data_IF_183453986020
#
_entry.id   IF_183453986020
#
_cell.length_a   1.000
_cell.length_b   1.000
_cell.length_c   1.000
_cell.angle_alpha   90.00
_cell.angle_beta   90.00
_cell.angle_gamma   90.00
#
_symmetry.space_group_name_H-M   'P 1'
#
loop_
_entity.id
_entity.type
_entity.pdbx_description
1 polymer ?
#
# COMPACT_ATOMS: atom_id res chain seq x y z
N UNK A 1 1.24 18.15 -18.18
CA UNK A 1 0.83 17.61 -17.36
C UNK A 1 0.50 18.21 -16.10
N UNK A 2 -0.42 18.76 -15.64
CA UNK A 2 -0.53 19.46 -14.71
C UNK A 2 -0.25 18.26 -13.53
N UNK A 3 -0.08 18.98 -12.33
CA UNK A 3 0.38 18.60 -11.37
C UNK A 3 -0.89 17.79 -10.37
N UNK A 4 -1.76 18.27 -11.02
CA UNK A 4 -3.37 17.79 -10.31
C UNK A 4 -4.03 16.80 -10.88
N UNK A 5 -3.55 16.54 -12.23
CA UNK A 5 -4.27 15.25 -13.21
C UNK A 5 -3.50 14.36 -12.35
N UNK A 6 -1.51 14.77 -12.45
CA UNK A 6 -1.03 13.69 -12.20
C UNK A 6 -1.13 12.96 -10.80
N UNK A 7 -1.57 14.00 -9.73
CA UNK A 7 -2.05 13.87 -8.48
C UNK A 7 -3.05 12.19 -8.55
N UNK A 8 -3.98 13.16 -9.36
CA UNK A 8 -5.06 12.25 -9.35
C UNK A 8 -5.35 10.97 -9.83
N UNK A 9 -4.38 10.83 -10.97
CA UNK A 9 -4.02 9.60 -11.92
C UNK A 9 -3.34 8.74 -10.64
N UNK A 10 -2.31 9.12 -9.93
CA UNK A 10 -1.28 8.18 -8.96
C UNK A 10 -1.93 7.90 -7.89
N UNK A 11 -3.15 8.51 -7.19
CA UNK A 11 -4.01 8.15 -6.22
C UNK A 11 -5.34 6.51 -7.13
N UNK A 12 -5.85 7.19 -8.25
CA UNK A 12 -6.22 6.06 -8.67
C UNK A 12 -5.97 4.58 -9.01
N UNK A 13 -4.52 4.67 -9.57
CA UNK A 13 -3.42 3.57 -9.76
C UNK A 13 -3.32 3.14 -8.02
N UNK A 14 -3.03 4.13 -7.06
CA UNK A 14 -2.97 3.04 -5.74
C UNK A 14 -4.13 2.54 -4.97
N UNK A 15 -5.35 3.09 -5.81
CA UNK A 15 -6.68 2.76 -5.06
C UNK A 15 -6.98 1.17 -5.97
N UNK A 16 -6.88 1.08 -7.26
CA UNK A 16 -6.32 -0.20 -7.76
C UNK A 16 -5.62 -1.55 -7.13
N UNK A 17 -4.72 -0.80 -6.72
CA UNK A 17 -3.50 -1.44 -6.03
C UNK A 17 -4.25 -2.33 -4.75
N UNK A 18 -4.75 -1.68 -4.02
CA UNK A 18 -6.01 -2.15 -3.04
C UNK A 18 -6.74 -2.93 -3.44
N UNK A 19 -7.41 -2.31 -4.42
CA UNK A 19 -8.74 -3.42 -4.83
C UNK A 19 -8.24 -4.61 -5.42
N UNK A 20 -7.04 -4.96 -6.11
CA UNK A 20 -6.47 -5.89 -6.50
C UNK A 20 -5.78 -6.70 -5.06
N UNK A 21 -5.10 -6.37 -4.30
CA UNK A 21 -4.95 -6.76 -3.44
C UNK A 21 -5.82 -7.27 -2.50
N UNK A 22 -7.06 -7.07 -2.33
CA UNK A 22 -7.90 -7.59 -1.60
C UNK A 22 -9.01 -8.43 -2.30
N UNK A 23 -9.31 -8.41 -3.36
CA UNK A 23 -9.58 -9.73 -4.53
C UNK A 23 -8.52 -10.81 -4.90
N UNK A 24 -7.44 -10.50 -4.58
CA UNK A 24 -6.01 -11.40 -4.90
C UNK A 24 -5.96 -11.68 -6.72
N UNK A 25 -6.42 -9.95 -7.02
CA UNK A 25 -5.91 -10.41 -8.32
C UNK A 25 -4.44 -10.15 -8.69
N UNK A 26 -3.30 -10.70 -8.65
CA UNK A 26 -2.60 -11.24 -8.84
C UNK A 26 -1.43 -10.31 -10.11
N UNK A 27 -2.52 -10.57 -11.00
CA UNK A 27 -2.01 -10.15 -12.44
C UNK A 27 -1.86 -8.72 -12.59
N UNK A 28 -2.90 -7.90 -11.85
CA UNK A 28 -3.55 -7.04 -11.50
C UNK A 28 -2.08 -6.13 -10.80
N UNK A 29 -2.03 -6.79 -9.87
CA UNK A 29 -1.00 -6.78 -8.46
C UNK A 29 0.45 -6.01 -9.38
N UNK A 30 0.92 -7.51 -10.57
CA UNK A 30 2.06 -7.78 -10.33
C UNK A 30 2.48 -6.32 -11.82
N UNK A 31 1.03 -6.10 -12.15
CA UNK A 31 1.24 -4.94 -13.29
C UNK A 31 1.53 -3.60 -12.59
N UNK A 32 1.30 -3.50 -11.34
CA UNK A 32 1.47 -2.24 -10.73
C UNK A 32 2.45 -1.91 -9.65
N UNK A 33 3.21 -3.12 -9.49
CA UNK A 33 4.46 -3.17 -8.78
C UNK A 33 5.46 -3.67 -9.17
N UNK A 34 6.56 -2.57 -9.40
CA UNK A 34 7.78 -2.81 -10.08
C UNK A 34 8.77 -4.44 -9.14
N UNK A 35 8.89 -5.28 -10.69
CA UNK A 35 9.75 -6.44 -9.96
C UNK A 35 10.86 -6.29 -8.86
N UNK A 36 11.69 -5.15 -8.39
CA UNK A 36 13.01 -4.77 -7.82
C UNK A 36 12.07 -3.69 -7.02
N UNK A 37 10.64 -3.84 -6.52
CA UNK A 37 10.34 -2.90 -5.29
C UNK A 37 11.22 -2.87 -4.08
N UNK A 38 11.20 -1.62 -3.39
CA UNK A 38 12.10 -1.22 -2.70
C UNK A 38 10.84 -1.04 -1.44
N UNK A 39 11.55 -1.91 -0.47
CA UNK A 39 10.58 -1.96 0.78
C UNK A 39 10.97 -1.77 1.60
N UNK A 40 10.21 -1.24 2.93
CA UNK A 40 10.84 -0.75 4.40
C UNK A 40 9.60 -0.88 4.95
N UNK A 41 9.53 -1.63 6.31
CA UNK A 41 8.69 -1.75 7.66
C UNK A 41 8.98 -1.16 8.55
N UNK A 42 7.86 -0.51 8.98
CA UNK A 42 8.31 0.38 10.40
C UNK A 42 6.82 -0.22 11.55
N UNK A 43 7.03 -0.92 12.25
CA UNK A 43 6.33 -1.56 13.20
C UNK A 43 6.15 -2.88 13.72
N UNK A 44 5.38 -3.29 14.48
CA UNK A 44 5.61 -4.61 15.31
C UNK A 44 5.41 -5.32 14.37
N UNK A 45 6.83 -6.30 14.35
CA UNK A 45 6.97 -7.80 13.41
C UNK A 45 6.06 -8.89 13.07
N UNK A 46 5.19 -8.46 14.01
CA UNK A 46 3.61 -9.30 13.49
C UNK A 46 2.65 -8.69 12.29
N UNK A 47 3.08 -7.16 12.24
CA UNK A 47 1.75 -6.87 11.44
C UNK A 47 2.60 -6.42 9.99
N UNK A 48 3.56 -7.66 9.53
CA UNK A 48 4.09 -7.61 8.25
C UNK A 48 3.03 -8.10 7.04
N UNK A 49 1.59 -7.82 6.86
CA UNK A 49 0.76 -8.16 6.33
C UNK A 49 0.59 -7.96 4.94
N UNK A 50 0.98 -6.83 4.65
CA UNK A 50 1.10 -6.96 3.18
C UNK A 50 2.90 -7.35 2.33
N UNK A 51 3.65 -7.38 3.08
CA UNK A 51 4.83 -8.26 2.50
C UNK A 51 4.41 -9.56 2.31
N UNK A 52 3.83 -10.12 3.21
CA UNK A 52 3.25 -11.49 3.30
C UNK A 52 2.26 -11.83 2.54
N UNK A 53 1.55 -11.29 1.94
CA UNK A 53 0.33 -10.81 1.01
C UNK A 53 1.28 -10.88 -0.35
N UNK A 54 2.24 -10.27 -0.53
CA UNK A 54 2.83 -9.81 -1.36
C UNK A 54 3.96 -11.57 -1.77
N UNK A 55 4.14 -12.26 -0.91
CA UNK A 55 5.20 -13.47 -0.97
C UNK A 55 4.21 -14.79 -1.10
N UNK A 56 3.05 -14.36 -0.86
CA UNK A 56 2.26 -15.92 -0.86
C UNK A 56 2.08 -16.45 -0.07
N UNK A 57 2.00 -16.01 1.37
CA UNK A 57 1.93 -16.55 2.79
C UNK A 57 0.23 -16.04 3.23
N UNK A 58 -0.67 -17.80 2.98
CA UNK A 58 -1.66 -17.63 2.93
C UNK A 58 -2.61 -17.65 4.08
N UNK A 59 -1.87 -17.25 5.06
CA UNK A 59 -2.11 -17.06 6.60
C UNK A 59 -2.49 -15.32 6.38
N UNK A 60 -1.65 -14.72 6.09
CA UNK A 60 -2.24 -13.37 5.60
C UNK A 60 -2.66 -13.06 5.28
N UNK A 61 -3.02 -13.56 3.76
CA UNK A 61 -3.91 -13.25 2.99
C UNK A 61 -5.21 -13.52 3.52
N UNK A 62 -5.39 -14.62 3.67
CA UNK A 62 -7.06 -14.69 4.63
C UNK A 62 -7.42 -13.62 5.91
N UNK A 63 -6.68 -13.39 6.47
CA UNK A 63 -6.71 -12.31 7.44
C UNK A 63 -6.47 -11.35 7.83
N UNK A 64 -6.11 -10.66 6.88
CA UNK A 64 -5.95 -8.82 6.75
C UNK A 64 -6.53 -8.27 5.50
N UNK A 65 -7.22 -7.22 5.65
CA UNK A 65 -7.97 -6.70 3.93
C UNK A 65 -7.37 -5.03 4.46
N UNK A 66 -6.71 -4.37 2.91
CA UNK A 66 -6.49 -3.08 3.46
C UNK A 66 -7.47 -2.15 2.78
N UNK A 67 -8.37 -1.83 3.30
CA UNK A 67 -9.55 -0.62 2.99
C UNK A 67 -8.72 1.12 3.75
N UNK A 68 -8.25 1.10 2.32
CA UNK A 68 -8.25 2.70 2.64
C UNK A 68 -9.25 3.69 3.17
N UNK A 69 -8.82 4.26 3.73
CA UNK A 69 -9.83 5.80 4.93
C UNK A 69 -9.60 6.86 4.05
N UNK A 70 -8.05 7.46 3.77
CA UNK A 70 -7.47 8.78 3.25
C UNK A 70 -6.37 7.85 2.10
N UNK A 71 -6.26 9.34 1.33
CA UNK A 71 -5.34 9.14 0.22
C UNK A 71 -5.01 10.63 0.14
N UNK A 72 -3.65 10.75 -0.49
CA UNK A 72 -3.33 12.00 -0.76
C UNK A 72 -2.03 11.92 -1.30
N UNK A 73 -2.17 12.37 -2.46
CA UNK A 73 -0.80 12.95 -3.29
C UNK A 73 0.34 13.89 -3.09
N UNK A 74 1.47 13.53 -3.14
CA UNK A 74 2.88 14.70 -2.93
C UNK A 74 3.46 14.50 -4.52
N UNK A 75 3.29 15.01 -5.43
CA UNK A 75 4.20 14.29 -6.71
C UNK A 75 4.01 13.07 -6.89
N UNK A 76 4.98 11.99 -6.83
CA UNK A 76 5.28 10.80 -7.37
C UNK A 76 4.95 9.83 -5.78
N UNK A 77 4.74 10.60 -4.21
CA UNK A 77 4.37 9.50 -3.33
C UNK A 77 2.63 10.07 -2.81
N UNK A 78 2.34 9.02 -2.76
CA UNK A 78 1.17 8.49 -2.66
C UNK A 78 0.98 8.15 -1.31
N UNK A 79 0.48 9.05 -0.40
CA UNK A 79 0.04 8.51 1.09
C UNK A 79 -1.01 8.03 1.18
N UNK A 80 -1.29 6.60 1.92
CA UNK A 80 -2.44 5.97 1.83
C UNK A 80 -2.59 5.09 3.38
N UNK A 81 -3.82 5.82 4.24
CA UNK A 81 -3.99 5.90 5.57
C UNK A 81 -5.10 4.58 5.95
N UNK A 82 -5.20 3.65 6.63
CA UNK A 82 -6.51 2.98 7.11
C UNK A 82 -6.11 2.34 8.14
N UNK A 83 -7.46 1.95 9.13
CA UNK A 83 -7.33 1.13 10.51
C UNK A 83 -8.42 -0.48 10.42
N UNK A 84 -7.73 -1.23 11.22
CA UNK A 84 -8.64 -2.28 11.37
C UNK A 84 -8.76 -2.07 12.44
N UNK A 85 -10.28 -1.49 13.15
CA UNK A 85 -10.94 -1.18 14.60
C UNK A 85 -10.68 -2.48 15.88
N UNK A 86 -11.38 -3.66 14.74
CA UNK A 86 -11.38 -5.18 15.26
C UNK A 86 -9.79 -5.66 15.97
N UNK A 87 -8.54 -5.39 15.55
CA UNK A 87 -7.38 -5.58 15.43
C UNK A 87 -6.92 -4.73 16.95
N UNK A 88 -7.39 -3.14 16.81
CA UNK A 88 -6.53 -2.26 16.81
C UNK A 88 -5.47 -1.76 16.37
N UNK A 89 -5.63 -1.87 15.10
CA UNK A 89 -4.59 -1.51 13.82
C UNK A 89 -4.24 0.13 13.67
N UNK A 90 -3.73 1.08 13.08
CA UNK A 90 -3.75 1.82 12.84
C UNK A 90 -2.11 1.43 11.55
N UNK A 91 -2.44 2.00 10.02
CA UNK A 91 -1.43 1.54 9.09
C UNK A 91 -1.50 2.75 8.44
N UNK A 92 -0.34 3.18 7.93
CA UNK A 92 -0.13 4.27 6.67
C UNK A 92 0.82 3.80 5.67
N UNK A 93 1.09 3.53 4.53
CA UNK A 93 1.58 3.67 3.55
C UNK A 93 2.59 4.59 2.78
N UNK A 94 3.67 4.68 2.23
CA UNK A 94 3.81 5.65 1.56
C UNK A 94 4.27 5.32 0.24
N UNK A 95 3.95 5.61 -0.85
CA UNK A 95 4.14 4.58 -1.90
C UNK A 95 4.91 5.68 -3.23
N UNK A 96 5.77 4.83 -3.71
CA UNK A 96 6.64 5.76 -4.65
C UNK A 96 5.68 6.01 -5.96
N UNK A 97 5.58 6.56 -7.06
CA UNK A 97 4.70 5.89 -8.16
C UNK A 97 5.77 6.83 -9.40
N UNK A 98 6.58 5.98 -10.59
CA UNK A 98 7.19 6.75 -11.37
C UNK A 98 6.32 5.85 -12.50
N UNK A 99 6.14 6.28 -13.60
CA UNK A 99 5.84 6.46 -14.64
C UNK A 99 4.21 5.28 -14.78
N UNK A 100 3.69 5.23 -13.75
CA UNK A 100 2.54 4.54 -13.64
C UNK A 100 2.89 2.99 -12.78
N UNK A 101 3.91 2.70 -12.55
CA UNK A 101 4.56 1.67 -12.04
C UNK A 101 4.97 1.97 -10.04
N UNK A 102 4.43 1.48 -9.11
CA UNK A 102 5.03 1.60 -7.72
C UNK A 102 6.46 0.84 -7.45
N UNK A 103 6.95 1.95 -7.38
CA UNK A 103 8.60 1.47 -7.29
C UNK A 103 9.10 1.13 -5.44
N UNK A 104 8.12 1.93 -5.27
CA UNK A 104 8.79 2.33 -3.51
C UNK A 104 7.42 1.89 -2.87
N UNK A 105 7.27 0.90 -1.17
CA UNK A 105 6.75 0.91 -0.48
C UNK A 105 7.74 1.15 1.20
N UNK A 106 6.59 2.23 1.93
CA UNK A 106 7.16 2.48 2.99
C UNK A 106 6.03 2.03 3.95
N UNK A 107 5.75 1.44 4.94
CA UNK A 107 5.09 1.33 5.64
C UNK A 107 4.99 1.34 7.13
N UNK A 108 3.92 2.00 7.84
CA UNK A 108 4.38 2.44 9.74
C UNK A 108 2.79 1.94 9.74
N UNK A 109 2.85 0.85 10.94
CA UNK A 109 1.81 0.08 11.99
C UNK A 109 2.05 0.52 13.55
N UNK A 110 1.10 0.84 13.40
CA UNK A 110 1.04 1.62 14.96
C UNK A 110 2.28 2.36 15.90
N UNK A 111 2.64 2.56 15.02
CA UNK A 111 4.18 3.84 15.18
C UNK A 111 3.84 4.78 15.79
N UNK A 112 4.24 4.88 17.32
CA UNK A 112 4.14 6.22 17.51
C UNK A 112 5.80 6.79 17.70
N UNK A 113 5.64 8.20 16.84
CA UNK A 113 6.69 9.21 17.08
C UNK A 113 6.94 9.95 18.54
N UNK A 114 7.35 8.78 19.61
CA UNK A 114 7.08 9.71 20.71
C UNK A 114 8.47 10.65 20.50
#
# INVERSE_FOLDING_TARGET
KSSEDTDSSNQKLVLKLYEALNSRDSDTVVKILASDLEWWFHGPPSHQFLMRMLTGDSTAVDTFRFVPQSLVSFGSIVIVEGCDNSRKISWVHALTVVDGIVTQVREYFNTSLT
#
